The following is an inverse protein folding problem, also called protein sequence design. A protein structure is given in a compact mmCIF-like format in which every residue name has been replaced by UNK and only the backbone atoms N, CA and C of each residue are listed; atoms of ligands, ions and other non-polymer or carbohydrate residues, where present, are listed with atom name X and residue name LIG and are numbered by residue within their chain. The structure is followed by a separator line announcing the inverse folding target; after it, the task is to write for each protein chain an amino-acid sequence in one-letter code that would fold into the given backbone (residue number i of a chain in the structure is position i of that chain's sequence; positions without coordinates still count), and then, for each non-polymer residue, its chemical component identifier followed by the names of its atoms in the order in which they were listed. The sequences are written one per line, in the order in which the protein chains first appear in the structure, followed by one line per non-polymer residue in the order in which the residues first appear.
data_IF_311930955929
#
_entry.id   IF_311930955929
#
_cell.length_a   1.000
_cell.length_b   1.000
_cell.length_c   1.000
_cell.angle_alpha   90.00
_cell.angle_beta   90.00
_cell.angle_gamma   90.00
#
_symmetry.space_group_name_H-M   'P 1'
#
loop_
_entity.id
_entity.type
_entity.pdbx_description
1 polymer ?
#
# COMPACT_ATOMS: atom_id res chain seq x y z
N UNK A 1 -27.15 -9.19 -20.64
CA UNK A 1 -26.90 -8.70 -19.26
C UNK A 1 -25.77 -8.18 -19.45
N UNK A 2 -25.25 -6.42 -19.44
CA UNK A 2 -24.58 -6.33 -19.58
C UNK A 2 -23.91 -5.90 -18.01
N UNK A 3 -22.39 -6.16 -18.06
CA UNK A 3 -21.88 -5.94 -16.62
C UNK A 3 -20.50 -4.99 -17.03
N UNK A 4 -20.29 -4.36 -16.12
CA UNK A 4 -18.64 -3.54 -16.05
C UNK A 4 -17.93 -4.51 -15.04
N UNK A 5 -16.99 -4.63 -15.84
CA UNK A 5 -15.62 -5.72 -14.78
C UNK A 5 -14.34 -5.20 -14.77
N UNK A 6 -14.28 -4.55 -13.63
CA UNK A 6 -13.05 -3.81 -13.60
C UNK A 6 -12.80 -4.10 -11.78
N UNK A 7 -11.17 -3.96 -11.88
CA UNK A 7 -10.41 -4.24 -10.01
C UNK A 7 -11.34 -3.21 -9.32
N UNK A 8 -12.13 -3.44 -8.01
CA UNK A 8 -12.74 -3.01 -7.24
C UNK A 8 -11.80 -2.74 -6.00
N UNK A 9 -10.46 -3.84 -6.06
CA UNK A 9 -10.12 -3.72 -4.37
C UNK A 9 -9.33 -3.02 -4.23
N UNK A 10 -8.73 -2.72 -2.45
CA UNK A 10 -7.77 -1.44 -2.41
C UNK A 10 -8.13 -0.20 -3.08
N UNK A 11 -6.91 1.23 -3.49
CA UNK A 11 -7.20 1.90 -3.90
C UNK A 11 -8.01 2.13 -5.22
N UNK A 12 -8.45 1.20 -5.60
CA UNK A 12 -9.23 1.45 -7.13
C UNK A 12 -10.25 1.65 -6.85
N UNK A 13 -10.82 0.92 -5.30
CA UNK A 13 -12.39 1.32 -4.90
C UNK A 13 -13.01 2.54 -4.91
N UNK A 14 -12.35 3.72 -5.14
CA UNK A 14 -12.47 5.04 -4.70
C UNK A 14 -12.59 5.54 -5.84
N UNK A 15 -12.55 4.77 -6.93
CA UNK A 15 -13.20 5.28 -8.06
C UNK A 15 -14.20 4.80 -9.01
N UNK A 16 -14.90 3.75 -8.24
CA UNK A 16 -15.90 2.93 -8.57
C UNK A 16 -16.98 4.16 -8.53
N UNK A 17 -17.33 5.13 -7.29
CA UNK A 17 -18.40 5.89 -7.17
C UNK A 17 -18.75 6.56 -8.64
N UNK A 18 -17.62 6.97 -9.13
CA UNK A 18 -18.01 7.86 -10.80
C UNK A 18 -17.71 6.93 -11.71
N UNK A 19 -17.85 5.04 -11.55
CA UNK A 19 -18.01 4.85 -13.38
C UNK A 19 -19.76 5.01 -13.42
N UNK A 20 -21.06 5.34 -12.72
CA UNK A 20 -22.00 6.02 -13.14
C UNK A 20 -22.21 7.20 -13.96
N UNK A 21 -21.22 8.31 -13.61
CA UNK A 21 -21.06 9.22 -14.28
C UNK A 21 -20.01 9.43 -15.99
N UNK A 22 -19.81 7.74 -16.41
CA UNK A 22 -19.21 7.04 -17.73
C UNK A 22 -20.29 6.33 -18.38
N UNK A 23 -20.54 5.41 -17.36
CA UNK A 23 -21.54 4.43 -18.10
C UNK A 23 -22.80 4.07 -17.88
N UNK A 24 -23.49 4.87 -17.11
CA UNK A 24 -24.77 4.69 -16.23
C UNK A 24 -24.76 3.59 -15.40
N UNK A 25 -25.82 3.23 -14.31
CA UNK A 25 -25.87 2.60 -13.54
C UNK A 25 -26.06 0.83 -13.73
N UNK A 26 -24.64 0.50 -13.98
CA UNK A 26 -24.44 -0.69 -14.42
C UNK A 26 -23.68 -1.73 -13.44
N UNK A 27 -24.72 -2.93 -13.12
CA UNK A 27 -23.37 -3.52 -11.87
C UNK A 27 -22.50 -3.28 -12.17
N UNK A 28 -21.19 -3.81 -11.58
CA UNK A 28 -19.50 -3.78 -11.18
C UNK A 28 -19.37 -4.87 -10.28
N UNK A 29 -18.26 -5.54 -11.45
CA UNK A 29 -18.12 -6.51 -10.81
C UNK A 29 -16.72 -6.64 -10.77
N UNK A 30 -15.69 -7.39 -9.61
CA UNK A 30 -14.24 -7.17 -9.24
C UNK A 30 -14.13 -7.96 -10.35
N UNK A 31 -12.38 -7.96 -10.63
CA UNK A 31 -12.04 -9.13 -11.58
C UNK A 31 -11.45 -10.59 -11.03
N UNK A 32 -11.24 -10.16 -9.71
CA UNK A 32 -10.41 -11.56 -8.83
C UNK A 32 -9.47 -10.85 -8.13
N UNK A 33 -8.30 -11.59 -7.47
CA UNK A 33 -7.10 -11.42 -7.24
C UNK A 33 -6.62 -12.25 -8.53
N UNK A 34 -5.65 -11.80 -9.28
CA UNK A 34 -4.84 -12.02 -10.58
C UNK A 34 -3.62 -11.61 -10.30
N UNK A 35 -2.81 -12.42 -10.86
CA UNK A 35 -1.36 -12.17 -10.71
C UNK A 35 -0.76 -12.62 -11.88
N UNK A 36 0.44 -12.39 -12.60
CA UNK A 36 1.00 -13.17 -14.06
C UNK A 36 1.42 -14.66 -13.43
N UNK A 37 1.55 -14.87 -12.30
CA UNK A 37 1.76 -16.33 -11.82
C UNK A 37 0.23 -17.09 -12.03
N UNK A 38 -0.67 -16.59 -11.81
CA UNK A 38 -2.33 -17.17 -11.81
C UNK A 38 -3.47 -16.35 -11.41
N UNK A 39 -4.84 -17.28 -11.45
CA UNK A 39 -6.11 -16.74 -10.88
C UNK A 39 -5.93 -17.02 -9.42
N UNK A 40 -5.78 -16.17 -8.15
CA UNK A 40 -6.28 -16.78 -7.30
C UNK A 40 -7.66 -16.64 -6.84
N UNK A 41 -8.69 -15.69 -6.81
CA UNK A 41 -9.98 -15.61 -6.65
C UNK A 41 -11.07 -15.75 -7.81
N UNK A 42 -12.13 -16.08 -7.86
CA UNK A 42 -13.45 -15.75 -8.59
C UNK A 42 -14.05 -14.89 -7.74
N UNK A 43 -14.85 -13.62 -7.96
CA UNK A 43 -15.70 -12.82 -7.90
C UNK A 43 -17.15 -13.35 -8.33
N UNK A 44 -17.85 -13.76 -7.50
CA UNK A 44 -19.09 -14.20 -6.84
C UNK A 44 -20.61 -13.38 -7.09
N UNK A 45 -20.36 -11.80 -6.24
CA UNK A 45 -20.79 -10.93 -6.45
C UNK A 45 -20.85 -9.31 -6.81
N UNK A 46 -21.35 -8.85 -7.07
CA UNK A 46 -21.26 -7.41 -7.96
C UNK A 46 -20.93 -6.47 -6.38
N UNK A 47 -20.86 -7.01 -5.36
CA UNK A 47 -20.67 -5.85 -4.07
C UNK A 47 -19.11 -6.41 -3.69
N UNK A 48 -18.50 -5.01 -3.22
CA UNK A 48 -16.74 -5.41 -2.67
C UNK A 48 -16.23 -5.59 -3.79
N UNK A 49 -14.87 -6.58 -3.23
CA UNK A 49 -13.60 -6.69 -3.74
C UNK A 49 -13.43 -8.04 -3.57
N UNK A 50 -14.28 -9.04 -3.25
CA UNK A 50 -13.89 -10.28 -2.52
C UNK A 50 -14.34 -11.30 -3.87
N UNK A 51 -13.79 -12.70 -3.74
CA UNK A 51 -13.59 -13.33 -4.68
C UNK A 51 -13.42 -14.91 -3.62
N UNK A 52 -14.06 -15.66 -4.08
CA UNK A 52 -14.04 -17.41 -3.93
C UNK A 52 -12.74 -17.69 -4.31
N UNK A 53 -11.95 -18.28 -3.43
CA UNK A 53 -10.43 -18.73 -3.61
C UNK A 53 -10.67 -20.16 -4.71
N UNK A 54 -9.97 -19.78 -6.17
CA UNK A 54 -9.54 -20.98 -7.14
C UNK A 54 -9.18 -21.80 -7.07
N UNK A 55 -9.43 -22.80 -5.71
CA UNK A 55 -8.94 -24.46 -5.33
C UNK A 55 -9.09 -25.06 -6.62
N UNK A 56 -9.82 -25.18 -7.49
CA UNK A 56 -9.65 -25.66 -8.90
C UNK A 56 -8.72 -25.85 -10.22
N UNK A 57 -8.42 -24.35 -10.36
CA UNK A 57 -7.02 -24.44 -11.34
C UNK A 57 -5.41 -24.37 -10.81
N UNK A 58 -5.55 -24.03 -8.82
CA UNK A 58 -4.43 -24.01 -8.61
C UNK A 58 -4.37 -24.60 -7.43
N UNK A 59 -3.31 -25.29 -6.67
CA UNK A 59 -2.76 -25.49 -5.00
C UNK A 59 -2.42 -24.68 -3.96
N UNK A 60 -3.28 -24.26 -3.26
CA UNK A 60 -2.85 -23.02 -2.14
C UNK A 60 -2.80 -23.52 -0.58
N UNK A 61 -1.08 -23.24 -0.16
CA UNK A 61 -1.07 -23.23 1.09
C UNK A 61 -0.99 -21.99 1.27
N UNK A 62 -1.47 -21.14 2.80
CA UNK A 62 -1.39 -19.95 3.92
C UNK A 62 -0.61 -20.05 5.34
N UNK A 63 0.40 -18.85 4.98
CA UNK A 63 0.97 -18.61 6.00
C UNK A 63 0.19 -17.60 7.12
N UNK A 64 -0.29 -17.85 8.33
CA UNK A 64 -0.84 -16.80 9.32
C UNK A 64 -0.04 -15.27 9.10
N UNK A 65 -0.65 -14.16 9.15
CA UNK A 65 0.20 -12.99 8.85
C UNK A 65 1.31 -12.77 10.06
N UNK A 66 1.37 -13.12 11.46
CA UNK A 66 2.02 -13.15 12.53
C UNK A 66 3.16 -14.46 12.38
N UNK A 67 3.26 -15.26 11.75
CA UNK A 67 4.43 -16.01 11.41
C UNK A 67 4.88 -16.04 10.49
N UNK A 68 4.95 -15.21 9.54
CA UNK A 68 5.03 -14.82 8.14
C UNK A 68 7.21 -14.48 7.94
N UNK A 69 7.42 -14.07 9.16
CA UNK A 69 8.50 -13.55 9.12
C UNK A 69 9.44 -14.48 10.00
N UNK A 70 8.87 -15.43 10.43
CA UNK A 70 9.81 -16.78 11.30
C UNK A 70 10.57 -17.34 10.37
N UNK A 71 11.50 -18.52 10.94
CA UNK A 71 12.69 -19.03 10.36
C UNK A 71 11.61 -20.31 9.79
N UNK A 72 10.71 -20.94 10.19
CA UNK A 72 9.70 -22.30 9.90
C UNK A 72 8.52 -21.55 10.37
N UNK A 73 7.63 -21.20 8.83
CA UNK A 73 6.06 -20.55 9.53
C UNK A 73 5.82 -21.47 8.99
N UNK A 74 4.55 -22.11 9.84
CA UNK A 74 3.76 -23.10 9.76
C UNK A 74 2.82 -22.57 8.34
N UNK A 75 2.41 -23.40 7.61
CA UNK A 75 1.74 -23.46 6.00
C UNK A 75 0.17 -24.53 6.46
N UNK A 76 -0.74 -23.40 6.40
CA UNK A 76 -2.50 -23.98 6.77
C UNK A 76 -2.61 -24.36 5.04
N UNK A 77 -3.56 -25.33 4.91
CA UNK A 77 -4.47 -25.19 4.21
C UNK A 77 -6.11 -24.82 3.92
N UNK A 78 -6.05 -24.84 2.38
CA UNK A 78 -7.69 -23.81 2.91
C UNK A 78 -8.67 -24.37 3.60
N UNK A 79 -9.07 -25.32 4.07
CA UNK A 79 -9.67 -25.40 4.81
C UNK A 79 -9.61 -25.88 6.71
N UNK A 80 -8.25 -25.30 6.87
CA UNK A 80 -7.70 -24.82 8.29
C UNK A 80 -7.73 -23.02 8.49
N UNK A 81 -8.52 -22.21 7.35
CA UNK A 81 -8.29 -20.87 7.43
C UNK A 81 -9.82 -20.60 8.16
N UNK A 82 -9.62 -19.53 9.04
CA UNK A 82 -10.62 -18.80 9.87
C UNK A 82 -11.22 -17.69 9.24
N UNK A 83 -12.21 -17.28 9.35
CA UNK A 83 -13.02 -15.83 8.99
C UNK A 83 -12.24 -14.84 10.02
N UNK A 84 -12.28 -13.69 8.98
CA UNK A 84 -11.53 -12.42 9.98
C UNK A 84 -9.81 -12.34 9.84
N UNK A 85 -9.35 -13.75 10.13
CA UNK A 85 -7.89 -13.81 9.78
C UNK A 85 -7.15 -13.67 8.35
N UNK A 86 -5.79 -13.13 8.58
CA UNK A 86 -5.19 -12.92 7.81
C UNK A 86 -4.07 -13.80 7.06
N UNK A 87 -3.73 -13.85 6.22
CA UNK A 87 -2.61 -15.11 5.89
C UNK A 87 -2.05 -14.29 4.25
N UNK A 88 -0.44 -15.15 4.57
CA UNK A 88 -0.19 -15.28 2.78
C UNK A 88 -0.03 -16.26 2.45
N UNK A 89 -0.28 -15.97 0.88
CA UNK A 89 -0.77 -16.84 -0.17
C UNK A 89 0.92 -17.64 -0.55
N UNK A 90 0.84 -19.01 -0.78
CA UNK A 90 1.62 -19.86 -1.57
C UNK A 90 1.08 -20.68 -2.20
N UNK A 91 1.81 -20.26 -3.66
CA UNK A 91 1.17 -20.93 -5.05
C UNK A 91 1.50 -22.26 -5.38
N UNK A 92 1.41 -23.23 -5.72
CA UNK A 92 1.30 -24.14 -6.25
C UNK A 92 0.40 -24.13 -7.48
N UNK A 93 1.07 -24.75 -8.93
CA UNK A 93 0.48 -24.33 -10.46
C UNK A 93 1.13 -25.22 -11.01
N UNK A 94 0.53 -25.37 -12.33
CA UNK A 94 0.44 -25.96 -13.51
C UNK A 94 1.67 -25.58 -14.79
N UNK A 95 2.20 -24.47 -14.55
CA UNK A 95 3.04 -23.69 -14.86
C UNK A 95 4.85 -23.93 -14.54
N UNK A 96 4.50 -24.83 -13.35
CA UNK A 96 5.92 -25.36 -12.46
C UNK A 96 5.67 -24.13 -11.62
N UNK A 97 5.27 -23.60 -10.98
CA UNK A 97 5.56 -22.63 -9.70
C UNK A 97 5.36 -23.98 -8.83
N UNK A 98 6.23 -24.14 -7.96
CA UNK A 98 6.04 -25.19 -6.45
C UNK A 98 6.29 -24.49 -5.11
N UNK A 99 5.26 -24.41 -4.34
CA UNK A 99 5.12 -23.39 -3.23
C UNK A 99 5.88 -22.26 -3.47
N UNK A 100 5.74 -21.75 -4.35
CA UNK A 100 5.90 -20.12 -4.49
C UNK A 100 5.25 -18.83 -3.69
N UNK A 101 6.05 -18.05 -2.90
CA UNK A 101 5.85 -17.04 -2.16
C UNK A 101 5.18 -15.99 -3.11
N UNK A 102 3.74 -16.14 -3.33
CA UNK A 102 3.14 -14.88 -3.86
C UNK A 102 3.85 -13.69 -3.50
N UNK A 103 3.85 -13.16 -1.99
CA UNK A 103 4.13 -12.38 -1.13
C UNK A 103 2.83 -11.66 -0.98
N UNK A 104 1.43 -11.85 -1.43
CA UNK A 104 0.12 -11.70 -1.27
C UNK A 104 -0.73 -11.55 0.01
N UNK A 105 -1.02 -10.69 0.81
CA UNK A 105 -1.51 -10.80 2.27
C UNK A 105 -3.12 -10.73 1.66
N UNK A 106 -3.49 -11.59 2.05
CA UNK A 106 -5.31 -11.63 2.09
C UNK A 106 -5.66 -12.10 3.43
N UNK A 107 -7.42 -11.36 3.79
CA UNK A 107 -8.20 -11.59 4.81
C UNK A 107 -9.02 -12.85 4.51
N UNK A 108 -9.43 -13.75 5.18
CA UNK A 108 -10.96 -14.33 4.99
C UNK A 108 -11.75 -13.97 4.94
N UNK A 109 -12.81 -13.42 4.31
CA UNK A 109 -14.16 -12.43 4.32
C UNK A 109 -15.21 -13.47 4.96
N UNK A 110 -15.36 -14.37 4.23
CA UNK A 110 -16.23 -15.10 4.35
C UNK A 110 -16.00 -16.35 3.83
N UNK A 111 -17.04 -17.66 3.52
CA UNK A 111 -16.89 -18.84 3.34
C UNK A 111 -18.16 -18.75 1.85
N UNK A 112 -17.48 -19.62 0.87
CA UNK A 112 -18.63 -19.84 0.03
C UNK A 112 -18.48 -21.44 -0.22
N UNK A 113 -19.83 -21.73 0.43
CA UNK A 113 -19.96 -23.44 1.16
C UNK A 113 -18.37 -23.75 1.97
N UNK A 114 -17.53 -24.27 1.65
CA UNK A 114 -16.50 -24.74 2.89
C UNK A 114 -15.46 -23.77 2.02
N UNK A 115 -15.44 -23.20 0.55
CA UNK A 115 -14.54 -22.56 0.28
C UNK A 115 -14.43 -20.95 0.92
N UNK A 116 -13.12 -20.74 1.08
CA UNK A 116 -12.80 -19.51 1.72
C UNK A 116 -12.66 -18.76 0.59
N UNK A 117 -13.48 -17.38 1.18
CA UNK A 117 -13.86 -16.15 0.21
C UNK A 117 -12.66 -15.31 0.68
N UNK A 118 -11.98 -14.79 -0.38
CA UNK A 118 -10.58 -13.55 0.06
C UNK A 118 -10.71 -12.49 -0.39
N UNK A 119 -9.91 -11.55 0.07
CA UNK A 119 -9.88 -10.18 0.20
C UNK A 119 -8.43 -9.99 0.16
N UNK A 120 -7.82 -9.01 -1.07
CA UNK A 120 -6.74 -8.77 -1.29
C UNK A 120 -6.66 -7.98 -0.24
N UNK A 121 -4.80 -7.34 0.63
CA UNK A 121 -5.31 -6.60 1.16
C UNK A 121 -3.70 -5.71 0.78
N UNK A 122 -2.60 -6.32 1.06
CA UNK A 122 -1.69 -6.01 0.17
C UNK A 122 -0.49 -7.10 -0.31
N UNK A 123 0.49 -6.31 -1.12
CA UNK A 123 1.55 -7.62 -1.12
C UNK A 123 2.89 -7.27 -0.16
N UNK A 124 3.12 -8.30 0.68
CA UNK A 124 4.17 -8.03 1.66
C UNK A 124 4.07 -7.02 2.31
N UNK A 125 4.78 -7.28 3.37
CA UNK A 125 4.43 -6.03 4.68
C UNK A 125 4.85 -4.89 4.73
N UNK A 126 5.94 -4.51 4.02
CA UNK A 126 6.89 -3.17 3.55
C UNK A 126 6.66 -2.76 1.87
N UNK A 127 5.32 -2.79 0.75
CA UNK A 127 4.98 -2.45 -0.03
C UNK A 127 4.08 -1.69 0.04
N UNK A 128 4.26 -0.84 -0.40
CA UNK A 128 3.00 0.28 -0.72
C UNK A 128 2.29 0.01 -2.25
N UNK A 129 0.92 -0.16 -2.52
CA UNK A 129 0.72 0.30 -4.33
C UNK A 129 -0.45 1.05 -4.10
N UNK A 130 -0.48 1.82 -4.62
CA UNK A 130 -1.75 3.20 -5.42
C UNK A 130 -2.92 2.84 -6.30
N UNK A 131 -1.79 2.53 -7.23
CA UNK A 131 -1.92 2.16 -8.81
C UNK A 131 -1.52 1.11 -9.46
N UNK A 132 -0.83 0.39 -8.64
CA UNK A 132 -0.39 -1.19 -9.00
C UNK A 132 1.29 -1.37 -8.94
N UNK A 133 2.04 0.12 -8.84
CA UNK A 133 3.15 0.05 -8.27
C UNK A 133 3.52 -0.11 -7.19
N UNK A 134 4.67 -1.28 -6.92
CA UNK A 134 5.34 -1.73 -6.14
C UNK A 134 6.48 -0.98 -5.48
N UNK A 135 5.90 -0.33 -4.28
CA UNK A 135 6.86 0.58 -4.00
C UNK A 135 7.04 0.06 -2.00
N UNK A 136 8.93 -0.46 -2.29
CA UNK A 136 8.97 -0.56 -1.24
C UNK A 136 10.00 -0.04 -0.08
N UNK A 137 9.41 -0.40 1.18
CA UNK A 137 10.14 0.63 2.12
C UNK A 137 11.89 0.68 1.93
N UNK A 138 12.57 -0.07 1.50
CA UNK A 138 14.04 0.30 1.22
C UNK A 138 13.98 1.41 0.12
N UNK A 139 12.97 1.83 -1.51
CA UNK A 139 13.41 2.12 -2.35
C UNK A 139 12.98 3.63 -1.43
N UNK A 140 11.77 3.56 -0.97
CA UNK A 140 11.64 4.93 0.13
C UNK A 140 12.80 5.37 1.02
N UNK A 141 13.61 5.02 1.42
CA UNK A 141 14.33 4.99 2.23
C UNK A 141 16.03 5.30 1.62
N UNK A 142 15.68 4.70 0.44
CA UNK A 142 16.94 5.05 -0.41
C UNK A 142 17.12 6.15 -1.04
N UNK A 143 15.86 6.53 -1.54
CA UNK A 143 15.13 7.65 -1.96
C UNK A 143 15.48 9.00 -1.55
N UNK A 144 14.92 8.99 0.01
CA UNK A 144 15.23 9.93 1.27
C UNK A 144 16.50 9.92 1.07
N UNK A 145 17.68 8.98 1.28
CA UNK A 145 18.80 8.98 1.75
C UNK A 145 19.44 9.82 0.43
N UNK A 146 19.44 9.83 -0.87
CA UNK A 146 19.57 10.48 -1.84
C UNK A 146 19.22 11.84 -2.09
N UNK A 147 18.14 12.27 -1.80
CA UNK A 147 17.56 13.56 -1.74
C UNK A 147 18.08 13.77 -0.38
N UNK A 148 18.53 13.59 0.79
CA UNK A 148 19.37 14.23 2.10
C UNK A 148 20.64 14.74 1.63
N UNK A 149 21.29 13.95 1.17
CA UNK A 149 22.65 13.83 0.54
C UNK A 149 23.17 14.77 -0.63
N UNK A 150 22.07 14.87 -1.60
CA UNK A 150 21.68 16.38 -2.31
C UNK A 150 21.67 17.28 -2.04
N UNK A 151 20.99 17.67 -1.13
CA UNK A 151 20.49 18.80 -0.29
C UNK A 151 21.67 19.03 0.99
N UNK A 152 22.06 18.07 1.32
CA UNK A 152 23.37 18.49 2.05
C UNK A 152 22.84 18.83 3.99
N UNK A 153 21.13 18.04 4.03
CA UNK A 153 20.97 18.18 5.48
C UNK A 153 20.28 16.72 5.75
N UNK A 154 19.94 16.71 7.22
CA UNK A 154 20.07 15.49 7.85
C UNK A 154 18.94 15.50 8.73
N UNK A 155 17.56 14.64 8.26
CA UNK A 155 16.55 13.82 8.70
C UNK A 155 16.58 12.70 9.57
N UNK A 156 15.79 12.73 10.89
CA UNK A 156 16.02 12.24 11.77
C UNK A 156 14.97 10.69 11.30
N UNK A 157 13.76 11.30 11.29
CA UNK A 157 12.61 10.38 11.14
C UNK A 157 11.59 11.11 9.79
N UNK A 158 11.42 10.13 9.32
CA UNK A 158 10.28 10.05 8.17
C UNK A 158 8.47 9.16 8.37
N UNK A 159 7.95 9.33 7.46
CA UNK A 159 7.21 8.07 7.29
C UNK A 159 6.32 8.52 5.82
N UNK A 160 6.35 7.40 4.79
CA UNK A 160 6.35 7.83 3.87
C UNK A 160 4.51 6.94 4.00
N UNK A 161 3.68 7.69 3.28
CA UNK A 161 2.23 6.65 3.32
C UNK A 161 1.26 7.32 2.39
N UNK A 162 0.66 6.04 1.60
CA UNK A 162 -0.22 6.58 0.27
C UNK A 162 -1.58 7.45 1.46
N UNK A 163 -1.82 8.44 0.19
CA UNK A 163 -3.39 9.29 0.49
C UNK A 163 -4.24 9.20 -1.04
N UNK A 164 -5.20 9.01 -0.95
CA UNK A 164 -6.08 9.26 -1.71
C UNK A 164 -6.98 10.38 -1.68
N UNK A 165 -6.90 11.43 -2.48
CA UNK A 165 -7.90 12.60 -2.53
C UNK A 165 -8.42 12.63 -3.66
N UNK A 166 -9.46 13.25 -3.45
CA UNK A 166 -10.97 13.35 -4.50
C UNK A 166 -10.58 12.69 -6.28
N UNK A 167 -9.05 13.31 -6.68
CA UNK A 167 -8.87 13.54 -7.71
C UNK A 167 -7.70 12.82 -8.43
N UNK A 168 -6.99 12.03 -7.50
CA UNK A 168 -5.14 11.79 -7.23
C UNK A 168 -4.97 10.57 -6.14
N UNK A 169 -4.45 9.96 -6.69
CA UNK A 169 -3.52 8.89 -5.33
C UNK A 169 -2.13 9.45 -5.44
N UNK A 170 -1.55 10.19 -4.48
CA UNK A 170 -0.27 10.68 -4.25
C UNK A 170 0.31 9.68 -2.60
N UNK A 171 1.07 10.11 -2.68
CA UNK A 171 2.26 10.02 -1.65
C UNK A 171 2.99 10.92 -0.52
N UNK A 172 1.79 10.76 0.53
CA UNK A 172 2.19 12.07 1.78
C UNK A 172 4.15 11.61 2.18
N UNK A 173 4.86 12.50 2.39
CA UNK A 173 6.19 12.38 3.29
C UNK A 173 5.55 12.89 4.79
N UNK A 174 5.52 12.28 5.77
CA UNK A 174 5.54 12.59 7.05
C UNK A 174 6.45 13.23 7.48
N UNK A 175 7.52 14.53 7.98
CA UNK A 175 8.17 15.02 7.84
C UNK A 175 7.74 15.66 9.70
N UNK A 176 8.65 15.43 11.06
CA UNK A 176 8.78 16.15 11.79
C UNK A 176 9.20 17.82 11.52
N UNK A 177 8.47 18.82 12.27
CA UNK A 177 8.56 20.56 12.21
C UNK A 177 10.14 20.66 12.48
N UNK A 178 11.19 20.20 11.99
CA UNK A 178 12.46 20.79 12.37
C UNK A 178 13.51 21.59 12.03
N UNK A 179 14.58 21.94 12.25
CA UNK A 179 15.49 23.29 11.49
C UNK A 179 15.88 23.28 10.18
N UNK A 180 15.87 21.21 9.66
CA UNK A 180 16.53 21.40 8.46
C UNK A 180 15.07 22.04 7.23
N UNK A 181 14.09 21.93 7.57
CA UNK A 181 13.04 22.67 6.62
C UNK A 181 13.11 24.00 6.69
N UNK A 182 14.06 25.15 7.05
CA UNK A 182 14.37 26.22 7.07
C UNK A 182 15.82 26.76 6.26
N UNK A 183 16.53 24.97 5.87
CA UNK A 183 17.61 25.05 5.21
C UNK A 183 17.91 25.16 3.77
N UNK A 184 16.62 24.38 3.35
CA UNK A 184 16.17 23.80 1.81
C UNK A 184 14.92 24.28 1.36
N UNK A 185 15.12 24.69 0.17
CA UNK A 185 13.52 25.10 -0.55
C UNK A 185 13.05 23.32 -0.50
N UNK A 186 11.43 23.48 0.13
CA UNK A 186 11.14 22.23 0.48
C UNK A 186 10.58 21.58 -0.73
N UNK A 187 10.18 22.33 -1.90
CA UNK A 187 9.74 21.83 -3.50
C UNK A 187 11.13 21.53 -3.56
N UNK A 188 12.32 21.79 -3.55
CA UNK A 188 13.23 21.04 -4.16
C UNK A 188 13.30 19.49 -3.65
N UNK A 189 13.71 19.41 -2.38
CA UNK A 189 13.07 18.36 -1.12
C UNK A 189 12.59 17.07 -1.93
N UNK A 190 11.33 17.30 -2.34
CA UNK A 190 9.80 16.76 -2.93
C UNK A 190 10.43 16.41 -4.18
N UNK A 191 11.09 17.28 -5.33
CA UNK A 191 11.16 17.09 -6.39
C UNK A 191 12.50 15.63 -7.00
N UNK A 192 13.36 16.27 -5.93
CA UNK A 192 14.51 15.38 -5.70
C UNK A 192 14.35 14.24 -5.47
N UNK A 193 13.23 13.76 -4.38
CA UNK A 193 12.58 12.51 -3.83
C UNK A 193 12.03 12.19 -4.91
N UNK A 194 11.13 12.49 -5.10
CA UNK A 194 10.38 12.06 -6.59
C UNK A 194 10.99 12.01 -7.77
N UNK A 195 11.95 11.96 -8.36
CA UNK A 195 13.14 11.87 -9.14
C UNK A 195 13.91 10.64 -8.38
N UNK A 196 13.99 10.54 -7.37
CA UNK A 196 14.82 9.38 -6.93
C UNK A 196 14.27 8.48 -6.76
N UNK A 197 12.85 8.30 -6.68
CA UNK A 197 11.89 7.25 -6.77
C UNK A 197 11.53 6.57 -7.66
N UNK A 198 11.68 7.65 -8.66
CA UNK A 198 11.28 7.48 -9.78
C UNK A 198 12.64 6.35 -10.68
N UNK A 199 13.84 6.86 -10.62
CA UNK A 199 14.72 6.27 -10.83
C UNK A 199 15.24 4.61 -9.80
N UNK A 200 14.37 4.59 -8.70
CA UNK A 200 14.87 3.37 -8.09
C UNK A 200 13.30 2.28 -8.45
N UNK A 201 12.10 2.95 -8.51
CA UNK A 201 11.07 1.86 -9.33
C UNK A 201 10.69 2.41 -10.56
N UNK A 202 10.54 1.67 -11.69
CA UNK A 202 10.10 1.46 -12.87
C UNK A 202 8.65 1.67 -13.28
N UNK A 203 7.95 0.94 -12.02
CA UNK A 203 6.50 1.24 -12.21
C UNK A 203 5.76 1.97 -11.44
N UNK A 204 6.31 2.99 -10.67
CA UNK A 204 6.16 4.08 -9.81
C UNK A 204 6.14 4.90 -10.95
N UNK A 205 7.80 4.81 -11.71
CA UNK A 205 8.03 6.12 -12.53
C UNK A 205 6.81 5.86 -13.72
N UNK A 206 6.38 4.82 -14.29
CA UNK A 206 5.18 4.44 -15.64
C UNK A 206 3.99 5.43 -14.96
N UNK A 207 3.77 4.99 -13.43
CA UNK A 207 2.21 6.04 -12.45
C UNK A 207 2.18 7.11 -13.00
N UNK A 208 3.36 8.18 -12.92
CA UNK A 208 3.76 9.11 -12.45
C UNK A 208 3.57 9.71 -13.95
N UNK A 209 4.34 9.21 -14.97
CA UNK A 209 4.02 9.56 -16.38
C UNK A 209 2.62 9.35 -16.95
N UNK A 210 1.95 8.21 -16.85
CA UNK A 210 0.97 8.06 -17.09
C UNK A 210 -0.20 9.04 -16.03
N UNK A 211 0.02 9.95 -15.26
CA UNK A 211 -0.65 10.66 -14.32
C UNK A 211 -1.92 9.58 -13.75
N UNK A 212 -1.74 8.58 -13.46
CA UNK A 212 -2.32 7.44 -12.59
C UNK A 212 -1.64 7.91 -11.13
N UNK A 213 -0.58 8.37 -11.04
CA UNK A 213 -0.19 8.74 -9.65
C UNK A 213 0.26 10.00 -9.66
N UNK A 214 -0.25 11.12 -8.78
CA UNK A 214 0.24 12.23 -8.82
C UNK A 214 1.88 12.74 -8.09
N UNK A 215 2.12 13.90 -7.69
CA UNK A 215 3.62 13.87 -7.39
C UNK A 215 3.16 14.20 -5.80
N UNK A 216 4.22 13.07 -5.03
CA UNK A 216 4.41 13.01 -3.51
C UNK A 216 4.05 14.70 -2.68
N UNK A 217 3.75 14.88 -1.64
CA UNK A 217 3.55 15.84 -1.41
C UNK A 217 4.08 15.94 0.36
N UNK A 218 4.89 16.89 0.74
CA UNK A 218 5.23 17.07 2.23
C UNK A 218 4.60 17.50 3.50
N UNK A 219 4.67 16.84 4.39
CA UNK A 219 3.51 16.77 5.21
C UNK A 219 4.28 17.20 6.60
N UNK A 220 4.21 18.34 7.15
CA UNK A 220 4.98 18.56 8.33
C UNK A 220 4.04 18.41 9.33
N UNK A 221 4.66 17.45 10.65
CA UNK A 221 3.72 17.40 12.12
C UNK A 221 4.48 17.82 12.95
N UNK A 222 3.87 17.83 14.34
CA UNK A 222 4.65 18.05 15.14
C UNK A 222 5.72 17.63 15.80
N UNK A 223 6.98 18.50 16.29
CA UNK A 223 7.68 17.64 16.43
C UNK A 223 7.80 16.79 18.20
N UNK A 224 8.57 15.69 17.66
CA UNK A 224 8.26 14.40 18.80
C UNK A 224 7.11 13.44 18.56
N UNK A 225 6.45 13.62 17.51
CA UNK A 225 5.22 12.63 17.02
C UNK A 225 5.81 11.62 17.16
N UNK A 226 6.99 11.50 16.45
CA UNK A 226 7.31 10.56 16.34
C UNK A 226 7.93 9.43 17.45
N UNK A 227 8.60 9.96 18.37
CA UNK A 227 9.04 9.97 19.75
C UNK A 227 7.37 9.16 20.77
N UNK A 228 6.37 10.05 20.66
CA UNK A 228 4.84 9.70 21.11
C UNK A 228 4.47 8.57 20.79
N UNK A 229 4.32 8.25 19.13
CA UNK A 229 4.05 6.91 19.39
C UNK A 229 5.21 5.55 19.45
N UNK A 230 5.87 5.89 19.12
CA UNK A 230 7.05 4.67 20.26
C UNK A 230 6.84 4.45 21.11
N UNK A 231 6.84 5.54 22.43
CA UNK A 231 6.39 5.23 23.28
C UNK A 231 4.96 4.76 23.55
N UNK A 232 4.26 5.30 23.10
CA UNK A 232 2.38 4.23 23.01
C UNK A 232 2.61 3.18 22.62
N UNK A 233 3.06 2.46 21.18
CA UNK A 233 3.74 1.46 21.36
C UNK A 233 4.88 0.16 22.53
N UNK A 234 5.45 1.70 22.95
CA UNK A 234 6.66 0.72 23.74
C UNK A 234 4.97 0.25 25.83
N UNK A 235 4.37 0.62 25.39
CA UNK A 235 3.30 0.91 26.57
C UNK A 235 2.31 -0.07 26.25
N UNK A 236 2.12 -0.42 25.08
CA UNK A 236 1.00 -1.25 24.61
C UNK A 236 1.93 -2.52 24.79
N UNK A 237 3.25 -2.94 24.62
CA UNK A 237 4.12 -3.88 24.29
C UNK A 237 4.93 -4.31 25.61
N UNK A 238 4.40 -4.07 26.94
CA UNK A 238 4.52 -4.46 27.92
C UNK A 238 6.05 -4.38 28.55
N UNK A 239 6.85 -3.62 27.90
CA UNK A 239 8.01 -4.10 28.50
C UNK A 239 9.29 -4.10 27.25
N UNK A 240 9.00 -5.16 26.35
CA UNK A 240 10.15 -5.34 25.45
C UNK A 240 10.65 -4.12 24.51
N UNK A 241 12.07 -3.49 24.97
CA UNK A 241 12.36 -2.55 24.90
C UNK A 241 13.35 -2.47 23.10
N UNK A 242 13.28 -4.01 23.08
CA UNK A 242 14.97 -4.08 22.08
C UNK A 242 13.72 -4.09 20.70
N UNK A 243 12.30 -3.94 20.17
CA UNK A 243 12.08 -4.58 18.97
C UNK A 243 11.36 -3.12 18.39
N UNK A 244 10.89 -2.02 19.00
CA UNK A 244 10.17 -1.16 17.66
C UNK A 244 11.84 -0.53 16.63
N UNK A 245 10.78 -1.26 15.52
CA UNK A 245 11.95 -0.52 14.36
C UNK A 245 10.61 0.82 13.70
N UNK A 246 11.16 2.02 13.52
CA UNK A 246 10.46 3.00 13.15
C UNK A 246 9.73 2.56 11.58
N UNK A 247 8.52 2.29 11.16
CA UNK A 247 8.14 2.63 9.95
C UNK A 247 7.80 3.60 9.09
N UNK A 248 9.22 3.33 7.96
CA UNK A 248 9.53 4.16 6.82
C UNK A 248 8.42 4.38 5.87
N UNK A 249 7.76 3.11 5.50
CA UNK A 249 6.83 3.40 4.50
C UNK A 249 5.58 2.42 5.37
N UNK A 250 4.40 3.09 5.63
CA UNK A 250 2.97 2.62 6.44
C UNK A 250 2.11 2.50 4.65
N UNK A 251 1.88 1.42 4.80
CA UNK A 251 0.95 0.94 3.42
C UNK A 251 -0.51 1.31 3.65
N UNK A 252 -0.92 1.86 4.74
CA UNK A 252 -2.31 2.05 4.91
C UNK A 252 -2.64 3.17 4.51
N UNK A 253 -3.77 3.68 3.44
CA UNK A 253 -4.11 4.33 2.83
C UNK A 253 -5.02 5.75 4.15
N UNK A 254 -4.54 6.92 3.71
CA UNK A 254 -4.64 7.89 4.44
C UNK A 254 -4.50 7.33 6.01
N UNK A 255 -3.20 7.10 6.35
CA UNK A 255 -2.47 7.05 7.42
C UNK A 255 -2.06 8.12 8.18
N UNK A 256 -1.80 9.08 7.25
CA UNK A 256 -1.93 10.70 7.86
C UNK A 256 -2.79 11.11 8.42
N UNK A 257 -4.28 10.72 8.41
CA UNK A 257 -5.00 11.18 9.29
C UNK A 257 -4.62 11.28 10.87
N UNK A 258 -4.04 10.06 11.14
CA UNK A 258 -3.60 9.50 12.73
C UNK A 258 -2.65 10.92 13.17
N UNK A 259 -2.01 11.93 12.33
CA UNK A 259 -1.10 13.11 12.53
C UNK A 259 -1.80 14.39 12.34
N UNK A 260 -1.39 15.48 13.25
CA UNK A 260 -1.91 16.64 13.16
C UNK A 260 -1.15 17.15 12.13
N UNK A 261 -1.36 17.61 11.18
CA UNK A 261 -0.41 18.10 9.43
C UNK A 261 -0.71 19.58 10.59
N UNK A 262 0.90 20.14 10.28
CA UNK A 262 1.10 21.59 10.42
C UNK A 262 1.12 22.62 9.45
N UNK A 263 1.65 21.52 8.09
CA UNK A 263 1.79 22.87 6.84
C UNK A 263 1.73 21.54 6.27
N UNK A 264 0.99 21.36 4.75
CA UNK A 264 1.11 20.66 4.21
C UNK A 264 1.85 21.39 2.41
N UNK A 265 2.91 21.05 2.28
CA UNK A 265 3.77 21.39 1.19
C UNK A 265 3.46 20.57 -0.60
N UNK A 266 3.49 21.22 -1.14
CA UNK A 266 3.15 20.42 -2.46
C UNK A 266 3.87 21.05 -3.41
N UNK A 267 4.37 20.39 -4.90
CA UNK A 267 5.26 21.14 -5.78
C UNK A 267 5.33 22.40 -6.13
N UNK A 268 6.20 23.15 -6.88
CA UNK A 268 5.43 23.96 -7.59
C UNK A 268 4.72 24.09 -9.25
N UNK A 269 4.47 22.51 -9.95
CA UNK A 269 3.66 22.25 -10.84
C UNK A 269 2.49 22.32 -10.05
N UNK A 270 1.76 21.53 -8.97
CA UNK A 270 0.19 21.60 -8.64
C UNK A 270 0.26 22.88 -7.71
N UNK A 271 0.58 24.17 -7.61
CA UNK A 271 0.52 25.21 -7.20
C UNK A 271 -0.67 25.80 -8.42
N UNK A 272 -0.12 25.59 -9.57
CA UNK A 272 -1.04 26.67 -10.77
C UNK A 272 -1.98 25.99 -11.05
N UNK A 273 -2.11 24.74 -10.73
CA UNK A 273 -3.72 24.14 -11.51
C UNK A 273 -4.92 24.35 -10.36
N UNK A 274 -4.56 24.50 -9.12
CA UNK A 274 -5.45 25.04 -8.00
C UNK A 274 -5.90 26.30 -8.13
N UNK A 275 -5.50 27.66 -9.22
CA UNK A 275 -5.84 28.27 -9.29
C UNK A 275 -7.27 28.82 -10.25
N UNK A 276 -7.61 28.14 -10.61
CA UNK A 276 -9.28 27.88 -11.63
C UNK A 276 -10.52 28.06 -11.23
#
# INVERSE_FOLDING_TARGET
MVLLATWKGGVLGHYIDMLPDFYGSLPVRDLGLIASEGRMSIPHHDQGADGVLDIASHFFEFIPEEEYETENPRTLLCHELEKGRKYYLILTNSAGYFRYDINDLIEVTDFFEQTPVIHFLNKGKHISSLTGEKVSEHQVASALRNTLQELGISLNLFTVCPRWDEVTAHYDILVENDAWLDQVDTSDFITIFDTSLQSLNLEYKAKRDSQRLGPPRLCVVSKGTFAKIREEKHTQSQGRTEQYKHVYLNPTVDYYQNFTILKEIKTSDERQTTSR
#
